data_IF_552403575259
#
_entry.id   IF_552403575259
#
_cell.length_a   1.000
_cell.length_b   1.000
_cell.length_c   1.000
_cell.angle_alpha   90.00
_cell.angle_beta   90.00
_cell.angle_gamma   90.00
#
_symmetry.space_group_name_H-M   'P 1'
#
loop_
_entity.id
_entity.type
_entity.pdbx_description
1 polymer ?
#
# COMPACT_ATOMS: atom_id res chain seq x y z
N UNK A 1 -4.17 -25.54 16.08
CA UNK A 1 -4.53 -24.24 15.86
C UNK A 1 -3.70 -23.35 15.47
N UNK A 2 -2.79 -23.26 15.16
CA UNK A 2 -1.20 -22.69 14.82
C UNK A 2 -1.13 -21.69 14.29
N UNK A 3 -0.42 -20.91 14.31
CA UNK A 3 0.47 -19.33 12.87
C UNK A 3 -0.47 -18.81 12.60
N UNK A 4 -1.57 -19.23 11.61
CA UNK A 4 -2.62 -18.69 10.63
C UNK A 4 -3.13 -17.51 11.67
N UNK A 5 -3.94 -17.52 12.62
CA UNK A 5 -4.50 -17.04 13.40
C UNK A 5 -3.91 -15.60 14.09
N UNK A 6 -2.72 -15.65 14.32
CA UNK A 6 -1.62 -14.54 14.78
C UNK A 6 -1.09 -13.75 13.98
N UNK A 7 -0.97 -13.68 12.85
CA UNK A 7 -0.93 -13.19 11.48
C UNK A 7 -2.36 -12.19 11.43
N UNK A 8 -2.98 -13.28 11.31
CA UNK A 8 -4.49 -12.32 10.76
C UNK A 8 -4.60 -11.03 11.55
N UNK A 9 -4.63 -11.14 13.06
CA UNK A 9 -4.81 -10.79 14.04
C UNK A 9 -3.96 -9.16 14.07
N UNK A 10 -2.66 -9.51 13.55
CA UNK A 10 -1.22 -8.00 13.61
C UNK A 10 -1.41 -7.78 12.47
N UNK A 11 -1.80 -7.72 11.32
CA UNK A 11 -2.38 -7.46 9.95
C UNK A 11 -3.56 -6.23 9.70
N UNK A 12 -4.64 -6.65 10.73
CA UNK A 12 -6.04 -6.20 10.92
C UNK A 12 -5.23 -4.60 12.04
N UNK A 13 -4.87 -5.50 13.03
CA UNK A 13 -4.30 -4.17 13.80
C UNK A 13 -3.53 -3.60 13.29
N UNK A 14 -2.49 -3.90 12.78
CA UNK A 14 -1.49 -2.46 11.78
C UNK A 14 -2.30 -1.75 10.85
N UNK A 15 -3.70 -2.16 10.17
CA UNK A 15 -4.55 -1.52 9.77
C UNK A 15 -5.26 -0.43 9.92
N UNK A 16 -5.40 -0.81 11.55
CA UNK A 16 -5.85 0.52 12.62
C UNK A 16 -5.13 1.42 13.11
N UNK A 17 -3.79 1.25 13.20
CA UNK A 17 -2.71 1.70 14.05
C UNK A 17 -2.40 3.09 12.72
N UNK A 18 -2.29 2.77 11.07
CA UNK A 18 -1.81 3.50 10.31
C UNK A 18 -2.60 4.92 9.87
N UNK A 19 -4.11 5.59 10.33
CA UNK A 19 -4.25 6.62 10.85
C UNK A 19 -3.64 7.64 11.25
N UNK A 20 -2.91 7.41 12.55
CA UNK A 20 -2.30 8.24 12.99
C UNK A 20 -0.82 8.40 12.86
N UNK A 21 0.04 7.54 12.36
CA UNK A 21 1.07 7.53 11.26
C UNK A 21 1.10 8.79 10.50
N UNK A 22 0.00 8.44 9.56
CA UNK A 22 -0.43 9.52 8.75
C UNK A 22 -0.43 11.02 8.93
N UNK A 23 -0.89 11.08 10.01
CA UNK A 23 -0.79 12.45 10.31
C UNK A 23 0.36 13.29 10.09
N UNK A 24 1.57 12.62 10.95
CA UNK A 24 3.19 13.02 10.85
C UNK A 24 3.22 13.38 9.58
N UNK A 25 3.05 12.70 8.46
CA UNK A 25 3.25 13.46 6.60
C UNK A 25 2.87 14.82 6.38
N UNK A 26 1.63 14.77 6.63
CA UNK A 26 0.89 16.21 6.57
C UNK A 26 1.32 17.10 6.26
N UNK A 27 2.77 17.26 6.80
CA UNK A 27 3.68 18.62 7.02
C UNK A 27 4.15 19.30 5.51
N UNK A 28 4.25 18.17 4.49
CA UNK A 28 5.26 18.89 3.12
C UNK A 28 4.28 18.66 1.95
N UNK A 29 2.70 18.74 1.77
CA UNK A 29 2.02 18.81 0.67
C UNK A 29 1.49 20.06 0.05
N UNK A 30 2.46 21.29 0.33
CA UNK A 30 1.82 22.44 -0.21
C UNK A 30 2.30 23.05 -1.32
N UNK A 31 3.42 22.06 -2.18
CA UNK A 31 3.99 22.87 -3.48
C UNK A 31 4.00 21.64 -4.86
N UNK A 32 3.61 20.52 -4.19
CA UNK A 32 3.77 19.46 -5.53
C UNK A 32 2.78 19.99 -7.22
N UNK A 33 3.58 20.49 -7.92
CA UNK A 33 3.39 20.98 -9.17
C UNK A 33 2.62 19.63 -10.11
N UNK A 34 2.02 19.78 -10.92
CA UNK A 34 1.81 18.75 -11.87
C UNK A 34 2.49 18.52 -12.81
N UNK A 35 4.17 18.65 -13.09
CA UNK A 35 4.93 18.13 -13.45
C UNK A 35 5.76 16.77 -12.85
N UNK A 36 5.44 16.31 -11.93
CA UNK A 36 6.49 15.51 -10.91
C UNK A 36 5.57 13.88 -11.07
N UNK A 37 4.16 13.86 -11.75
CA UNK A 37 3.64 12.75 -12.13
C UNK A 37 4.49 11.44 -12.26
N UNK A 38 5.35 11.74 -13.22
CA UNK A 38 6.44 10.18 -13.02
C UNK A 38 7.41 10.12 -12.52
N UNK A 39 7.55 11.51 -12.08
CA UNK A 39 9.08 11.40 -10.81
C UNK A 39 8.30 10.82 -9.43
N UNK A 40 7.23 10.86 -9.25
CA UNK A 40 6.68 10.53 -8.28
C UNK A 40 6.19 8.90 -8.49
N UNK A 41 6.29 7.78 -9.25
CA UNK A 41 5.95 6.59 -9.68
C UNK A 41 7.61 6.03 -10.16
N UNK A 42 8.51 6.98 -10.37
CA UNK A 42 10.12 6.80 -10.66
C UNK A 42 10.08 6.87 -8.52
N UNK A 43 9.92 7.44 -7.58
CA UNK A 43 10.56 7.53 -6.49
C UNK A 43 9.92 6.57 -6.17
N UNK A 44 8.69 6.31 -6.12
CA UNK A 44 8.09 5.02 -5.57
C UNK A 44 8.58 3.25 -5.86
N UNK A 45 9.41 3.35 -7.22
CA UNK A 45 9.68 2.58 -8.02
C UNK A 45 11.34 2.29 -6.93
N UNK A 46 11.66 3.22 -6.73
CA UNK A 46 13.23 3.06 -6.46
C UNK A 46 12.98 2.89 -4.81
N UNK A 47 12.09 3.65 -3.89
CA UNK A 47 11.75 3.07 -2.74
C UNK A 47 11.82 1.91 -2.38
N UNK A 48 10.67 1.03 -3.19
CA UNK A 48 10.37 -0.27 -4.06
C UNK A 48 11.72 -1.09 -3.69
N UNK A 49 12.77 -1.16 -4.44
CA UNK A 49 13.94 -1.40 -4.78
C UNK A 49 14.88 -1.27 -3.36
N UNK A 50 14.88 -0.09 -3.02
CA UNK A 50 15.64 -0.26 -1.80
C UNK A 50 15.29 -0.94 -0.22
N UNK A 51 13.85 -1.30 -0.37
CA UNK A 51 13.64 -2.02 0.63
C UNK A 51 14.15 -3.25 1.23
N UNK A 52 14.83 -4.10 -0.17
CA UNK A 52 15.99 -4.98 0.69
C UNK A 52 16.78 -4.48 1.12
N UNK A 53 17.21 -3.12 0.79
CA UNK A 53 18.69 -2.97 1.88
C UNK A 53 17.94 -2.12 3.30
N UNK A 54 17.04 -1.49 2.85
CA UNK A 54 16.32 -1.06 4.23
C UNK A 54 15.62 -2.40 5.46
N UNK A 55 15.63 -3.56 4.79
CA UNK A 55 14.91 -4.22 5.51
C UNK A 55 16.71 -5.48 6.38
N UNK A 56 17.29 -5.71 5.64
CA UNK A 56 18.86 -5.59 6.53
C UNK A 56 19.44 -4.77 7.74
N UNK A 57 18.94 -3.37 7.08
CA UNK A 57 19.50 -2.09 8.32
C UNK A 57 18.76 -2.33 9.73
N UNK A 58 17.00 -2.19 9.41
CA UNK A 58 16.52 -2.51 10.64
C UNK A 58 15.98 -3.75 10.89
N UNK A 59 16.73 -4.86 10.44
CA UNK A 59 17.13 -6.02 10.77
C UNK A 59 15.69 -7.05 10.76
N UNK A 60 14.84 -6.80 9.54
CA UNK A 60 13.72 -7.10 9.46
C UNK A 60 13.62 -8.29 8.41
N UNK A 61 12.39 -8.88 7.89
CA UNK A 61 12.82 -10.26 6.91
C UNK A 61 12.47 -9.78 5.78
N UNK A 62 13.46 -9.72 4.74
CA UNK A 62 13.11 -8.94 3.39
C UNK A 62 12.14 -9.03 2.66
N UNK A 63 11.50 -8.70 2.11
CA UNK A 63 10.10 -8.78 0.83
C UNK A 63 10.94 -9.87 -0.40
N UNK A 64 9.73 -11.06 -0.07
CA UNK A 64 9.99 -11.85 -1.44
C UNK A 64 10.40 -11.44 -2.87
N UNK A 65 11.07 -11.88 -3.99
CA UNK A 65 10.68 -11.50 -5.10
C UNK A 65 9.59 -11.19 -5.70
N UNK A 66 8.46 -12.36 -5.43
CA UNK A 66 7.02 -12.26 -5.90
C UNK A 66 6.35 -11.29 -5.12
N UNK A 67 7.15 -11.03 -3.88
CA UNK A 67 6.59 -9.82 -3.31
C UNK A 67 6.84 -7.76 -4.10
N UNK A 68 7.61 -8.13 -4.51
CA UNK A 68 8.23 -6.89 -5.17
C UNK A 68 7.38 -7.02 -6.29
N UNK A 69 7.52 -7.79 -7.27
CA UNK A 69 6.77 -8.17 -8.21
C UNK A 69 5.67 -7.57 -8.44
N UNK A 70 4.58 -8.19 -7.45
CA UNK A 70 3.70 -7.83 -6.94
C UNK A 70 3.06 -6.43 -6.76
N UNK A 71 3.80 -5.79 -6.18
CA UNK A 71 3.99 -4.43 -5.62
C UNK A 71 4.19 -3.48 -6.79
N UNK A 72 5.10 -4.14 -7.49
CA UNK A 72 5.99 -3.11 -8.95
C UNK A 72 4.43 -3.05 -9.73
N UNK A 73 3.85 -4.15 -10.00
CA UNK A 73 3.23 -4.22 -10.71
C UNK A 73 1.62 -3.76 -10.18
N UNK A 74 1.36 -3.40 -9.26
CA UNK A 74 0.41 -2.65 -8.51
C UNK A 74 0.57 -0.86 -8.61
N UNK A 75 1.98 -0.76 -8.52
CA UNK A 75 2.15 0.56 -8.68
C UNK A 75 2.07 1.27 -10.02
N UNK A 76 2.45 0.34 -10.62
CA UNK A 76 1.85 1.01 -12.50
C UNK A 76 0.69 1.05 -12.66
N UNK A 77 -0.16 0.28 -12.02
CA UNK A 77 -1.84 0.22 -12.38
C UNK A 77 -2.69 1.22 -11.46
N UNK A 78 -1.79 1.31 -10.01
CA UNK A 78 -2.78 2.52 -9.53
C UNK A 78 -2.45 4.04 -9.92
N UNK A 79 -1.22 4.16 -10.63
CA UNK A 79 -0.81 5.44 -11.34
C UNK A 79 -1.14 5.36 -12.43
N UNK A 80 -2.07 4.83 -13.39
CA UNK A 80 -2.66 4.59 -14.69
C UNK A 80 -4.08 5.27 -14.21
N UNK A 81 -4.54 4.59 -12.69
CA UNK A 81 -5.99 5.19 -12.67
C UNK A 81 -6.18 6.42 -11.76
N UNK A 82 -4.58 6.40 -11.14
CA UNK A 82 -4.79 7.75 -10.13
C UNK A 82 -3.25 8.02 -9.78
N UNK A 83 -3.07 8.63 -10.64
CA UNK A 83 -1.63 9.40 -10.87
C UNK A 83 -1.77 10.58 -9.58
N UNK A 84 -1.05 10.10 -8.80
CA UNK A 84 -0.77 10.79 -7.19
C UNK A 84 0.08 10.51 -6.17
N UNK A 85 0.72 10.91 -5.30
CA UNK A 85 1.69 10.02 -4.49
C UNK A 85 1.19 9.15 -3.67
N UNK A 86 2.07 8.10 -3.21
CA UNK A 86 1.69 6.71 -2.83
C UNK A 86 2.64 6.88 -1.81
N UNK A 87 2.41 5.78 -0.90
CA UNK A 87 3.40 5.62 0.00
C UNK A 87 3.79 4.14 0.39
N UNK A 88 4.58 3.99 0.41
CA UNK A 88 5.53 2.13 -0.22
C UNK A 88 6.10 2.15 1.40
N UNK A 89 5.73 1.22 2.13
CA UNK A 89 6.58 1.01 3.51
C UNK A 89 6.26 -0.69 3.71
N UNK A 90 7.78 -1.13 4.08
CA UNK A 90 7.86 -2.95 4.27
C UNK A 90 7.72 -2.53 6.24
N UNK A 91 6.64 -3.78 6.10
CA UNK A 91 6.06 -3.98 7.55
C UNK A 91 7.17 -5.26 7.90
N UNK A 92 6.79 -6.35 8.95
CA UNK A 92 7.19 -7.26 9.24
C UNK A 92 6.86 -8.20 8.32
N UNK A 93 7.18 -9.54 8.68
CA UNK A 93 7.38 -10.42 7.31
C UNK A 93 7.88 -10.15 6.18
N UNK A 94 8.19 -9.25 5.99
CA UNK A 94 8.67 -9.04 4.15
C UNK A 94 7.19 -8.73 3.40
N UNK A 95 6.17 -8.08 3.93
CA UNK A 95 5.07 -7.51 3.38
C UNK A 95 5.29 -6.24 3.30
N UNK A 96 5.04 -5.73 1.73
CA UNK A 96 5.07 -4.54 1.53
C UNK A 96 3.41 -3.83 1.74
N UNK A 97 3.35 -2.75 2.49
CA UNK A 97 2.33 -1.92 2.26
C UNK A 97 2.02 -0.79 1.27
N UNK A 98 1.22 -0.65 0.06
CA UNK A 98 1.36 0.83 -0.43
C UNK A 98 -0.17 1.43 -0.55
N UNK A 99 0.10 2.35 0.13
CA UNK A 99 -0.94 3.32 0.79
C UNK A 99 -1.23 4.70 -0.48
N UNK A 100 -2.45 4.59 -0.71
CA UNK A 100 -2.79 5.51 -1.90
C UNK A 100 -3.97 6.67 -0.80
N UNK A 101 -3.29 8.05 -0.59
CA UNK A 101 -3.81 8.79 0.11
C UNK A 101 -4.90 9.64 -0.35
N UNK A 102 -6.28 9.81 0.14
CA UNK A 102 -7.07 10.71 -0.64
C UNK A 102 -8.01 12.05 -0.03
N UNK A 103 -6.82 12.42 1.14
CA UNK A 103 -7.54 13.51 1.77
C UNK A 103 -7.71 12.89 3.23
N UNK A 104 -9.22 13.63 3.91
CA UNK A 104 -9.60 13.33 4.89
C UNK A 104 -10.09 12.45 5.49
N UNK A 105 -9.52 11.51 6.32
CA UNK A 105 -10.47 9.84 6.38
C UNK A 105 -10.28 9.36 4.99
N UNK A 106 -9.64 9.54 3.77
CA UNK A 106 -9.82 8.43 2.14
C UNK A 106 -8.42 7.98 2.07
N UNK A 107 -8.29 7.16 2.45
CA UNK A 107 -7.20 5.90 1.60
C UNK A 107 -7.79 4.95 1.07
N UNK A 108 -6.71 4.10 0.07
CA UNK A 108 -6.58 3.06 0.02
C UNK A 108 -5.24 2.16 0.60
N UNK A 109 -5.54 1.13 1.31
CA UNK A 109 -4.22 0.77 1.65
C UNK A 109 -4.52 -1.20 0.94
N UNK A 110 -2.82 -1.02 0.37
CA UNK A 110 -2.70 -2.76 -0.23
C UNK A 110 -2.02 -3.28 0.40
N UNK A 111 -1.88 -4.41 1.19
CA UNK A 111 -0.97 -4.94 1.55
C UNK A 111 -0.46 -6.58 0.40
N UNK A 112 0.39 -6.25 0.54
CA UNK A 112 1.46 -7.59 -0.29
C UNK A 112 1.99 -8.48 0.64
N UNK A 113 1.72 -9.95 0.92
CA UNK A 113 2.08 -11.05 1.51
C UNK A 113 2.78 -11.29 0.66
N UNK A 114 3.86 -12.00 1.14
CA UNK A 114 4.82 -13.48 0.25
C UNK A 114 4.17 -14.33 0.24
N UNK A 115 4.13 -15.11 -1.15
CA UNK A 115 3.06 -16.64 -0.56
C UNK A 115 1.62 -16.37 -0.61
N UNK A 116 1.11 -15.78 -0.10
CA UNK A 116 0.09 -16.39 0.89
C UNK A 116 -1.08 -15.04 0.15
N UNK A 117 -0.96 -14.27 -0.36
CA UNK A 117 -1.85 -12.96 -1.38
C UNK A 117 -2.19 -11.67 -0.87
N UNK A 118 -3.14 -10.88 -1.44
CA UNK A 118 -2.99 -9.66 -1.02
C UNK A 118 -4.42 -9.17 0.35
N UNK A 119 -3.82 -8.35 0.70
CA UNK A 119 -5.14 -7.44 1.73
C UNK A 119 -5.39 -6.07 0.92
N UNK A 120 -6.28 -5.81 0.24
CA UNK A 120 -6.93 -4.39 0.07
C UNK A 120 -8.10 -3.88 1.01
N UNK A 121 -7.50 -2.96 1.79
CA UNK A 121 -8.38 -2.08 2.58
C UNK A 121 -8.48 -0.41 2.20
N UNK A 122 -9.44 0.22 2.23
CA UNK A 122 -10.48 1.27 1.59
C UNK A 122 -11.11 1.43 2.77
N UNK A 123 -10.44 3.39 3.06
CA UNK A 123 -11.56 4.04 3.95
C UNK A 123 -12.17 5.09 3.22
N UNK A 124 -13.25 5.32 3.29
CA UNK A 124 -13.64 6.33 2.71
C UNK A 124 -14.72 7.23 3.72
N UNK A 125 -14.34 7.76 4.11
CA UNK A 125 -14.81 8.98 5.26
C UNK A 125 -15.35 8.28 6.54
N UNK A 126 -14.75 7.09 6.91
CA UNK A 126 -15.26 6.56 7.95
C UNK A 126 -15.76 4.89 7.70
N UNK A 127 -16.14 4.81 6.05
CA UNK A 127 -16.59 3.65 5.90
C UNK A 127 -15.51 2.56 5.71
N UNK A 128 -14.94 1.67 6.57
CA UNK A 128 -14.46 0.86 5.92
C UNK A 128 -14.87 -0.52 5.28
N UNK A 129 -14.32 -0.53 4.19
CA UNK A 129 -14.16 -1.97 3.37
C UNK A 129 -13.06 -2.93 3.09
N UNK A 130 -13.03 -3.93 3.04
CA UNK A 130 -11.81 -4.63 2.61
C UNK A 130 -12.19 -6.02 1.64
N UNK A 131 -10.97 -6.31 1.47
CA UNK A 131 -11.07 -7.88 0.55
C UNK A 131 -9.79 -8.44 0.65
N UNK A 132 -9.77 -9.77 0.71
CA UNK A 132 -8.66 -10.85 0.72
C UNK A 132 -8.50 -11.68 -0.47
N UNK A 133 -7.34 -11.67 -0.95
CA UNK A 133 -6.94 -12.38 -2.00
C UNK A 133 -6.07 -13.39 -2.10
N UNK A 134 -6.56 -14.32 -2.26
CA UNK A 134 -5.80 -15.65 -2.59
C UNK A 134 -4.06 -15.76 -2.80
N UNK A 135 -4.42 -14.89 -3.76
CA UNK A 135 -2.88 -14.39 -4.47
C UNK A 135 -2.99 -12.68 -5.15
N UNK A 136 -2.12 -12.13 -5.32
CA UNK A 136 -2.06 -10.35 -5.14
C UNK A 136 -1.99 -10.19 -6.73
N UNK A 137 -1.34 -11.02 -7.82
CA UNK A 137 -1.73 -11.28 -9.07
C UNK A 137 -3.26 -11.00 -9.98
N UNK A 138 -4.37 -11.18 -8.53
CA UNK A 138 -6.08 -11.68 -8.67
C UNK A 138 -6.28 -9.62 -8.71
N UNK A 139 -5.40 -8.95 -7.79
CA UNK A 139 -5.66 -7.44 -8.27
C UNK A 139 -4.85 -6.96 -9.63
N UNK A 140 -5.02 -5.84 -9.74
CA UNK A 140 -6.32 -5.12 -9.60
C UNK A 140 -7.76 -5.75 -9.89
N UNK A 141 -8.50 -5.67 -9.38
CA UNK A 141 -10.20 -6.43 -9.62
C UNK A 141 -10.72 -5.29 -9.80
N UNK A 142 -12.09 -5.64 -10.25
CA UNK A 142 -13.27 -4.54 -9.72
C UNK A 142 -13.04 -3.65 -8.23
N UNK A 143 -13.21 -4.16 -7.03
CA UNK A 143 -13.11 -3.77 -6.03
C UNK A 143 -11.82 -2.68 -5.79
N UNK A 144 -10.81 -3.06 -5.92
CA UNK A 144 -9.34 -2.07 -6.15
C UNK A 144 -9.99 -0.90 -7.29
N UNK A 145 -10.10 -0.81 -8.50
CA UNK A 145 -10.08 -0.06 -9.58
C UNK A 145 -11.95 0.70 -9.05
N UNK A 146 -12.66 0.26 -8.49
CA UNK A 146 -13.79 1.24 -7.79
C UNK A 146 -13.47 2.07 -6.85
N UNK A 147 -12.79 1.59 -6.03
CA UNK A 147 -11.88 2.19 -4.56
C UNK A 147 -11.17 3.77 -4.92
N UNK A 148 -10.03 3.35 -6.12
CA UNK A 148 -9.15 4.23 -6.42
C UNK A 148 -10.24 5.33 -7.52
N UNK A 149 -11.03 4.76 -7.94
CA UNK A 149 -11.85 5.64 -8.85
C UNK A 149 -12.30 6.79 -7.81
N UNK A 150 -13.40 6.54 -6.58
CA UNK A 150 -13.95 6.84 -5.81
C UNK A 150 -12.73 7.70 -5.04
N UNK A 151 -11.31 7.10 -4.71
CA UNK A 151 -10.67 8.48 -4.49
C UNK A 151 -10.39 9.73 -5.18
N UNK A 152 -10.41 9.30 -6.56
CA UNK A 152 -9.96 10.03 -7.49
C UNK A 152 -11.31 11.45 -7.99
N UNK A 153 -12.51 10.98 -7.32
CA UNK A 153 -13.86 12.18 -7.43
C UNK A 153 -13.41 13.00 -5.96
N UNK A 154 -12.88 13.09 -5.36
CA UNK A 154 -12.84 13.71 -4.10
C UNK A 154 -11.64 15.22 -4.30
#
# INVERSE_FOLDING_TARGET
MTREKTRRDDVERLSKAFPDALVGLKQSDEDARKEDLPVQLANALRDLDELNDEAVEEGIEPPSESTIANANRLLRVIYDILPRQYLVELLPEGIIAITVPGGFQRSVMLLCESDSGALCSVNMSGKHRCKRYSHADQLPDRFLSEALSELGRG
#
